data_IF_379945466198
#
_entry.id   IF_379945466198
#
_cell.length_a   1.000
_cell.length_b   1.000
_cell.length_c   1.000
_cell.angle_alpha   90.00
_cell.angle_beta   90.00
_cell.angle_gamma   90.00
#
_symmetry.space_group_name_H-M   'P 1'
#
loop_
_entity.id
_entity.type
_entity.pdbx_description
1 polymer ?
#
# COMPACT_ATOMS: atom_id res chain seq x y z
N UNK A 1 0.68 -21.35 -18.33
CA UNK A 1 -1.19 -20.96 -19.15
C UNK A 1 -0.96 -19.34 -18.96
N UNK A 2 -1.21 -18.02 -19.52
CA UNK A 2 -1.66 -17.10 -19.83
C UNK A 2 -3.16 -16.77 -18.62
N UNK A 3 -2.43 -16.34 -17.39
CA UNK A 3 -3.62 -16.31 -16.67
C UNK A 3 -4.64 -14.96 -16.26
N UNK A 4 -4.37 -13.65 -17.24
CA UNK A 4 -4.80 -12.69 -17.38
C UNK A 4 -5.40 -12.71 -18.93
N UNK A 5 -6.47 -11.89 -18.39
CA UNK A 5 -7.15 -11.25 -20.11
C UNK A 5 -6.16 -9.96 -20.40
N UNK A 6 -5.93 -9.37 -21.76
CA UNK A 6 -5.05 -8.52 -22.42
C UNK A 6 -5.53 -7.31 -21.40
N UNK A 7 -6.68 -7.12 -21.09
CA UNK A 7 -7.42 -6.22 -20.17
C UNK A 7 -6.86 -6.24 -18.71
N UNK A 8 -6.32 -7.15 -18.46
CA UNK A 8 -5.92 -7.36 -16.95
C UNK A 8 -4.47 -7.05 -16.62
N UNK A 9 -3.58 -7.29 -17.67
CA UNK A 9 -2.04 -7.08 -18.33
C UNK A 9 -1.97 -5.59 -18.67
N UNK A 10 -2.99 -4.80 -19.34
CA UNK A 10 -3.13 -3.35 -19.52
C UNK A 10 -3.21 -3.10 -18.14
N UNK A 11 -4.26 -3.25 -17.38
CA UNK A 11 -4.12 -2.72 -15.83
C UNK A 11 -3.51 -2.81 -14.68
N UNK A 12 -2.61 -4.08 -14.47
CA UNK A 12 -1.38 -3.84 -13.84
C UNK A 12 -0.63 -3.45 -14.77
N UNK A 13 -0.41 -3.73 -15.50
CA UNK A 13 1.04 -2.75 -16.14
C UNK A 13 0.88 -1.57 -15.88
N UNK A 14 -0.33 -0.51 -16.22
CA UNK A 14 -0.63 0.58 -16.15
C UNK A 14 -0.29 1.36 -14.44
N UNK A 15 -0.61 0.03 -14.16
CA UNK A 15 -0.13 0.45 -12.46
C UNK A 15 1.34 0.34 -11.97
N UNK A 16 1.99 -0.56 -12.41
CA UNK A 16 3.56 -0.89 -12.28
C UNK A 16 4.46 0.04 -13.31
N UNK A 17 3.74 0.54 -14.27
CA UNK A 17 4.73 1.19 -14.94
C UNK A 17 4.99 2.53 -14.09
N UNK A 18 3.93 3.29 -13.77
CA UNK A 18 3.97 4.23 -12.18
C UNK A 18 5.27 4.06 -11.12
N UNK A 19 5.44 2.99 -11.36
CA UNK A 19 7.10 2.54 -10.23
C UNK A 19 7.83 2.44 -11.14
N UNK A 20 8.05 2.21 -12.30
CA UNK A 20 9.16 2.01 -13.29
C UNK A 20 9.49 0.46 -13.33
N UNK A 21 7.95 -0.12 -12.87
CA UNK A 21 8.39 -1.28 -12.77
C UNK A 21 7.70 -2.52 -14.16
N UNK A 22 8.70 -3.30 -14.50
CA UNK A 22 8.15 -4.03 -15.50
C UNK A 22 6.94 -4.98 -15.50
N UNK A 23 5.67 -5.16 -15.93
CA UNK A 23 4.35 -5.77 -15.45
C UNK A 23 4.84 -7.20 -16.25
N UNK A 24 5.85 -7.58 -16.82
CA UNK A 24 6.02 -8.65 -17.60
C UNK A 24 7.07 -9.83 -17.11
N UNK A 25 7.13 -8.92 -16.03
CA UNK A 25 8.65 -9.61 -15.24
C UNK A 25 7.99 -10.28 -13.48
N UNK A 26 6.63 -9.58 -13.12
CA UNK A 26 6.32 -9.32 -11.87
C UNK A 26 4.73 -10.16 -12.09
N UNK A 27 4.15 -10.22 -12.55
CA UNK A 27 2.55 -10.45 -12.97
C UNK A 27 2.56 -11.90 -13.44
N UNK A 28 3.17 -12.77 -13.36
CA UNK A 28 2.89 -14.27 -13.96
C UNK A 28 2.30 -14.89 -12.27
N UNK A 29 2.35 -14.90 -11.64
CA UNK A 29 2.34 -15.43 -10.13
C UNK A 29 0.66 -15.17 -9.68
N UNK A 30 0.22 -16.15 -9.46
CA UNK A 30 -1.30 -16.34 -8.89
C UNK A 30 -0.64 -16.82 -6.86
N UNK A 31 -1.63 -16.74 -6.23
CA UNK A 31 -1.77 -16.67 -4.93
C UNK A 31 -3.07 -17.58 -4.46
N UNK A 32 -2.89 -18.79 -3.95
CA UNK A 32 -4.16 -18.92 -3.12
C UNK A 32 -3.81 -18.83 -1.66
N UNK A 33 -4.86 -17.88 -1.33
CA UNK A 33 -4.98 -18.72 0.74
C UNK A 33 -5.86 -19.57 1.07
N UNK A 34 -5.40 -20.72 1.06
CA UNK A 34 -6.51 -21.71 1.89
C UNK A 34 -7.56 -21.32 2.78
N UNK A 35 -8.63 -21.90 2.87
CA UNK A 35 -9.98 -21.38 3.95
C UNK A 35 -9.30 -22.23 5.12
N UNK A 36 -10.13 -21.83 6.24
CA UNK A 36 -8.96 -21.21 7.82
C UNK A 36 -7.37 -21.63 7.51
N UNK A 37 -6.93 -21.50 6.95
CA UNK A 37 -5.37 -20.60 6.98
C UNK A 37 -5.43 -19.13 7.10
N UNK A 38 -4.11 -18.62 7.85
CA UNK A 38 -3.69 -17.41 7.78
C UNK A 38 -2.47 -17.30 6.92
N UNK A 39 -1.93 -16.53 5.98
CA UNK A 39 -1.32 -16.44 4.93
C UNK A 39 -0.88 -14.89 5.66
N UNK A 40 0.46 -14.87 6.28
CA UNK A 40 1.22 -13.27 6.58
C UNK A 40 2.32 -13.16 5.26
N UNK A 41 2.01 -11.78 4.52
CA UNK A 41 2.54 -11.22 3.29
C UNK A 41 3.93 -10.41 4.20
N UNK A 42 4.63 -11.05 4.35
CA UNK A 42 6.05 -10.04 5.18
C UNK A 42 6.87 -9.79 3.82
N UNK A 43 7.59 -8.65 3.89
CA UNK A 43 9.09 -8.20 2.73
C UNK A 43 9.49 -9.36 2.96
N UNK A 44 9.79 -9.93 3.74
CA UNK A 44 11.23 -10.83 3.93
C UNK A 44 10.85 -12.46 3.39
N UNK A 45 9.66 -12.82 3.27
CA UNK A 45 9.10 -14.05 2.72
C UNK A 45 9.19 -14.18 1.51
N UNK A 46 10.33 -14.57 0.95
CA UNK A 46 10.15 -15.60 -0.45
C UNK A 46 8.69 -16.10 -0.65
N UNK A 47 7.98 -16.69 0.47
CA UNK A 47 7.27 -18.22 -0.23
C UNK A 47 6.12 -17.50 -0.69
N UNK A 48 5.75 -16.36 -1.14
CA UNK A 48 4.47 -16.19 -1.41
C UNK A 48 4.26 -14.94 -2.75
N UNK A 49 5.01 -14.55 -3.18
CA UNK A 49 4.54 -13.41 -4.65
C UNK A 49 5.93 -12.95 -4.75
N UNK A 50 5.96 -12.15 -5.88
CA UNK A 50 7.25 -11.09 -5.84
C UNK A 50 6.95 -9.90 -5.16
N UNK A 51 7.80 -9.97 -4.01
CA UNK A 51 7.42 -8.61 -2.95
C UNK A 51 8.46 -7.61 -3.53
N UNK A 52 7.96 -6.54 -3.57
CA UNK A 52 8.99 -5.40 -4.60
C UNK A 52 8.80 -4.11 -3.65
N UNK A 53 9.85 -3.97 -2.71
CA UNK A 53 10.53 -2.38 -1.90
C UNK A 53 10.54 -1.68 -3.34
N UNK A 54 9.92 -0.43 -3.04
CA UNK A 54 9.71 0.64 -3.41
C UNK A 54 9.91 1.86 -2.50
N UNK A 55 11.62 2.99 -3.06
CA UNK A 55 11.48 4.01 -2.53
C UNK A 55 10.67 5.32 -3.50
N UNK A 56 9.86 5.73 -3.00
CA UNK A 56 9.75 7.03 -3.68
C UNK A 56 10.81 8.56 -3.41
N UNK A 57 10.34 9.07 -4.55
CA UNK A 57 11.38 10.43 -4.51
C UNK A 57 10.75 11.38 -3.88
N UNK A 58 9.53 11.20 -3.57
CA UNK A 58 8.60 12.60 -2.98
C UNK A 58 7.88 12.03 -2.04
N UNK A 59 7.33 12.63 -0.67
CA UNK A 59 6.11 12.32 -0.21
C UNK A 59 4.61 12.71 -0.92
N UNK A 60 4.90 13.57 -2.21
CA UNK A 60 3.78 13.44 -2.65
C UNK A 60 3.69 12.56 -3.87
N UNK A 61 4.59 11.58 -4.34
CA UNK A 61 4.65 10.24 -5.06
C UNK A 61 4.35 9.49 -4.09
N UNK A 62 4.79 9.22 -2.55
CA UNK A 62 4.35 8.24 -1.87
C UNK A 62 2.89 8.26 -1.43
N UNK A 63 1.96 9.78 -1.31
CA UNK A 63 0.88 9.77 -0.88
C UNK A 63 0.07 9.35 -2.42
N UNK A 64 0.32 9.44 -3.44
CA UNK A 64 -0.55 9.01 -4.66
C UNK A 64 -0.09 7.48 -4.96
N UNK A 65 0.80 6.95 -4.45
CA UNK A 65 1.22 5.24 -4.38
C UNK A 65 0.40 4.55 -3.28
N UNK A 66 0.24 5.26 -2.52
CA UNK A 66 -0.79 4.57 -1.56
C UNK A 66 -2.01 5.12 -1.21
N UNK A 67 -2.16 4.99 -2.63
CA UNK A 67 -3.97 5.63 -2.78
C UNK A 67 -4.67 6.31 -2.33
N UNK A 68 -3.92 7.70 -1.82
CA UNK A 68 -4.77 8.66 -1.37
C UNK A 68 -4.14 10.21 -2.09
N UNK A 69 -4.34 9.50 -3.23
CA UNK A 69 -4.09 11.13 -4.44
C UNK A 69 -4.45 12.53 -3.48
N UNK A 70 -4.45 13.48 -3.91
CA UNK A 70 -5.30 14.93 -3.27
C UNK A 70 -6.52 15.06 -3.46
N UNK A 71 -6.53 14.52 -5.01
CA UNK A 71 -8.42 14.95 -5.74
C UNK A 71 -9.02 13.94 -4.96
N UNK A 72 -8.70 12.96 -4.20
CA UNK A 72 -10.13 12.34 -3.49
C UNK A 72 -10.08 12.58 -1.74
N UNK A 73 -9.59 13.62 -1.82
CA UNK A 73 -10.27 14.86 -0.46
C UNK A 73 -10.64 15.86 -1.03
N UNK A 74 -11.12 16.40 -2.05
CA UNK A 74 -11.78 17.07 -3.17
C UNK A 74 -13.55 17.12 -2.39
N UNK A 75 -13.16 17.71 -1.64
CA UNK A 75 -14.80 17.67 -0.83
C UNK A 75 -14.38 17.46 0.65
N UNK A 76 -15.99 17.39 1.67
CA UNK A 76 -15.73 17.27 3.15
C UNK A 76 -15.46 15.76 3.60
N UNK A 77 -14.87 15.00 2.98
CA UNK A 77 -13.96 13.64 2.60
C UNK A 77 -13.22 13.02 3.66
N UNK A 78 -13.36 12.48 4.83
CA UNK A 78 -12.56 12.35 5.72
C UNK A 78 -11.84 10.80 5.35
N UNK A 79 -10.93 10.55 5.42
CA UNK A 79 -9.94 9.43 5.89
C UNK A 79 -10.41 8.69 7.11
N UNK A 80 -11.45 7.56 6.75
CA UNK A 80 -12.16 6.94 7.78
C UNK A 80 -11.56 5.41 8.16
N UNK A 81 -10.07 5.55 7.12
CA UNK A 81 -9.35 4.34 7.65
C UNK A 81 -8.71 4.34 9.25
N UNK A 82 -7.94 3.06 9.72
CA UNK A 82 -7.38 3.34 10.80
C UNK A 82 -5.94 4.07 10.29
N UNK A 83 -4.82 4.86 11.09
CA UNK A 83 -3.79 5.47 10.54
C UNK A 83 -2.69 4.61 11.23
N UNK A 84 -1.44 4.41 10.59
CA UNK A 84 -0.38 3.49 11.01
C UNK A 84 -0.01 3.67 12.42
N UNK A 85 0.36 3.33 13.55
CA UNK A 85 0.28 3.13 14.72
C UNK A 85 1.41 3.79 14.98
N UNK A 86 3.29 3.99 13.88
CA UNK A 86 4.04 5.25 13.64
C UNK A 86 4.21 5.33 12.56
N UNK A 87 4.20 6.63 12.07
CA UNK A 87 4.58 7.11 10.97
C UNK A 87 5.99 7.36 10.30
N UNK A 88 6.90 8.04 11.28
CA UNK A 88 7.86 8.48 10.89
C UNK A 88 8.85 7.11 11.64
N UNK A 89 10.06 7.14 10.81
CA UNK A 89 11.27 6.50 11.20
C UNK A 89 12.06 7.39 10.82
N UNK A 90 13.30 7.37 12.33
CA UNK A 90 14.38 7.94 12.94
C UNK A 90 15.42 7.60 12.37
N UNK A 91 15.64 7.80 10.66
CA UNK A 91 17.16 8.03 10.36
C UNK A 91 17.74 9.32 9.80
N UNK A 92 17.03 10.14 10.82
CA UNK A 92 17.31 11.52 11.51
C UNK A 92 17.97 11.53 13.20
N UNK A 93 19.01 11.97 13.42
CA UNK A 93 18.61 11.58 14.73
C UNK A 93 17.86 12.48 15.50
N UNK A 94 17.36 11.75 16.43
CA UNK A 94 15.82 12.12 17.47
C UNK A 94 16.05 13.29 18.62
N UNK A 95 17.63 13.30 18.29
CA UNK A 95 18.34 14.20 19.34
C UNK A 95 17.89 15.66 19.23
N UNK A 96 17.40 15.87 17.92
CA UNK A 96 16.73 17.67 17.71
C UNK A 96 15.53 18.39 18.07
N UNK A 97 14.78 17.27 18.63
CA UNK A 97 13.21 17.71 18.41
C UNK A 97 12.77 17.13 20.20
N UNK A 98 11.65 17.70 20.11
CA UNK A 98 10.82 17.78 21.69
C UNK A 98 10.40 16.89 21.16
N UNK A 99 9.50 16.38 22.29
CA UNK A 99 8.32 15.17 22.24
C UNK A 99 6.91 15.71 21.74
N UNK A 100 6.88 17.26 22.17
CA UNK A 100 5.54 18.35 21.07
C UNK A 100 5.70 18.03 19.91
N UNK A 101 7.47 18.82 19.38
CA UNK A 101 7.94 18.56 17.83
C UNK A 101 7.64 17.43 17.19
N UNK A 102 7.63 15.74 17.90
CA UNK A 102 7.60 15.04 17.31
C UNK A 102 6.00 14.42 16.74
N UNK A 103 5.29 14.74 18.28
CA UNK A 103 3.88 14.73 18.13
C UNK A 103 2.86 15.64 17.02
N UNK A 104 3.95 17.08 16.74
CA UNK A 104 2.82 17.87 15.46
C UNK A 104 3.74 17.51 14.29
N UNK A 105 4.92 16.98 13.79
CA UNK A 105 5.34 16.36 12.75
C UNK A 105 4.41 15.02 12.19
N UNK A 106 4.24 14.01 13.41
CA UNK A 106 3.15 13.09 13.33
C UNK A 106 2.02 13.13 12.75
N UNK A 107 1.38 14.34 13.36
CA UNK A 107 0.27 14.44 13.21
C UNK A 107 0.59 15.35 11.33
N UNK A 108 1.21 16.82 11.21
CA UNK A 108 1.66 16.87 10.40
C UNK A 108 1.74 16.07 8.77
N UNK A 109 2.22 14.82 9.00
CA UNK A 109 2.32 13.37 8.65
C UNK A 109 1.77 12.85 8.02
N UNK A 110 0.57 12.61 9.30
CA UNK A 110 -0.74 12.11 8.86
C UNK A 110 -1.66 12.91 8.06
N UNK A 111 -1.94 14.08 8.25
CA UNK A 111 -2.70 15.14 7.97
C UNK A 111 -2.37 14.90 6.19
N UNK A 112 -0.92 14.87 5.74
CA UNK A 112 -0.72 15.30 4.54
C UNK A 112 -0.79 14.00 3.87
N UNK A 113 -0.51 12.98 4.62
CA UNK A 113 -0.61 11.55 3.14
C UNK A 113 -1.87 10.76 3.46
N UNK A 114 -3.02 10.99 4.54
CA UNK A 114 -3.96 10.89 4.60
C UNK A 114 -5.47 11.80 4.47
N UNK A 115 -5.03 13.10 4.11
CA UNK A 115 -6.06 14.08 4.84
C UNK A 115 -5.43 14.85 3.19
N UNK A 116 -6.75 15.99 3.87
CA UNK A 116 -5.86 17.32 2.17
C UNK A 116 -4.52 17.68 2.55
N UNK A 117 -3.75 17.27 1.50
CA UNK A 117 -2.18 17.82 1.84
C UNK A 117 -1.94 19.02 1.95
N UNK A 118 -2.88 20.28 1.13
CA UNK A 118 -2.70 21.46 0.92
C UNK A 118 -2.62 21.90 2.18
N UNK A 119 -3.37 21.85 3.24
CA UNK A 119 -3.45 22.26 4.19
C UNK A 119 -2.30 21.88 5.15
N UNK A 120 -1.32 21.18 5.28
CA UNK A 120 -0.13 20.78 5.71
C UNK A 120 0.84 20.81 4.27
N UNK A 121 1.16 21.82 3.72
CA UNK A 121 1.58 21.93 2.29
C UNK A 121 3.02 22.39 3.42
N UNK A 122 3.12 23.29 4.00
CA UNK A 122 4.15 24.39 4.74
C UNK A 122 5.20 23.22 5.85
N UNK A 123 4.28 22.35 6.19
CA UNK A 123 5.14 20.96 7.28
C UNK A 123 5.97 20.00 6.19
N UNK A 124 5.73 20.07 4.73
CA UNK A 124 6.47 19.16 3.47
C UNK A 124 7.35 18.76 3.98
N UNK A 125 8.04 19.69 3.71
CA UNK A 125 9.77 19.34 3.65
C UNK A 125 10.11 18.85 4.79
N UNK A 126 9.87 19.54 6.15
CA UNK A 126 10.21 18.44 7.62
C UNK A 126 9.29 17.26 7.65
N UNK A 127 8.28 17.15 7.34
CA UNK A 127 7.27 15.83 7.41
C UNK A 127 8.29 14.39 6.31
N UNK A 128 8.74 14.99 5.25
CA UNK A 128 9.69 14.54 3.92
C UNK A 128 10.97 13.91 4.60
N UNK A 129 11.80 14.62 5.50
CA UNK A 129 13.21 14.18 5.95
C UNK A 129 12.57 13.22 6.99
N UNK A 130 11.67 12.63 7.49
CA UNK A 130 11.48 11.89 9.09
C UNK A 130 10.48 10.91 7.81
N UNK A 131 9.70 11.23 7.16
CA UNK A 131 8.79 9.92 6.79
C UNK A 131 9.52 8.93 6.11
N UNK A 132 9.69 7.37 6.29
CA UNK A 132 9.93 6.03 5.55
C UNK A 132 9.23 6.33 3.98
N UNK A 133 9.72 7.01 3.00
CA UNK A 133 9.04 7.29 1.42
C UNK A 133 9.35 5.33 0.72
N UNK A 134 9.27 4.56 1.93
CA UNK A 134 9.00 3.28 1.37
C UNK A 134 8.06 2.80 1.20
N UNK A 135 7.51 2.17 -0.07
CA UNK A 135 6.43 1.19 0.11
C UNK A 135 6.70 -0.53 -0.82
N UNK A 136 5.80 -1.32 -0.11
CA UNK A 136 6.33 -2.79 -0.67
C UNK A 136 4.98 -3.16 -1.39
N UNK A 137 5.46 -3.42 -2.90
CA UNK A 137 4.63 -3.51 -3.72
C UNK A 137 3.84 -5.32 -4.13
N UNK A 138 3.15 -5.27 -4.02
CA UNK A 138 2.73 -7.07 -3.97
C UNK A 138 1.82 -7.41 -5.12
N UNK A 139 2.44 -8.15 -6.00
CA UNK A 139 1.86 -7.85 -7.21
C UNK A 139 1.45 -9.72 -7.66
N UNK A 140 -0.03 -9.86 -8.35
CA UNK A 140 -0.81 -10.69 -8.86
C UNK A 140 -1.25 -11.22 -10.15
N UNK A 141 -1.42 -11.51 -10.92
CA UNK A 141 -2.18 -11.91 -11.68
C UNK A 141 -3.40 -12.79 -10.77
N UNK A 142 -3.80 -13.30 -10.09
CA UNK A 142 -4.83 -13.39 -9.55
C UNK A 142 -4.60 -14.24 -8.14
N UNK A 143 -5.26 -13.44 -7.06
CA UNK A 143 -5.18 -13.79 -5.63
C UNK A 143 -6.70 -14.34 -5.25
N UNK A 144 -6.76 -15.77 -4.81
CA UNK A 144 -7.77 -16.11 -4.30
C UNK A 144 -7.37 -16.37 -2.88
N UNK A 145 -8.40 -15.69 -2.39
CA UNK A 145 -8.52 -15.67 -0.75
C UNK A 145 -9.76 -16.40 -0.10
N UNK A 146 -9.66 -17.73 0.27
CA UNK A 146 -10.37 -18.48 1.45
C UNK A 146 -10.24 -18.28 2.88
N UNK A 147 -9.20 -18.41 3.05
CA UNK A 147 -8.73 -17.45 4.44
C UNK A 147 -8.65 -16.05 4.91
N UNK A 148 -7.56 -16.08 5.43
CA UNK A 148 -7.55 -15.06 6.12
C UNK A 148 -5.98 -14.37 5.34
N UNK A 149 -5.39 -13.61 4.21
CA UNK A 149 -3.97 -12.60 3.91
C UNK A 149 -3.56 -11.87 4.82
N UNK A 150 -3.27 -11.64 5.44
CA UNK A 150 -2.08 -10.32 6.35
C UNK A 150 -1.53 -9.58 5.77
N UNK A 151 -1.57 -8.54 5.91
CA UNK A 151 0.15 -7.57 5.86
C UNK A 151 0.68 -6.78 7.10
N UNK A 152 0.91 -7.15 8.02
CA UNK A 152 1.12 -6.43 9.55
C UNK A 152 3.29 -6.55 9.41
N UNK A 153 3.54 -6.18 8.66
CA UNK A 153 4.67 -5.54 8.83
C UNK A 153 4.93 -4.32 9.02
N UNK A 154 3.97 -3.75 8.92
CA UNK A 154 4.11 -2.15 10.08
C UNK A 154 4.63 -1.01 8.41
N UNK A 155 4.67 -1.79 7.30
CA UNK A 155 5.11 -0.88 6.44
C UNK A 155 3.79 -0.44 5.82
N UNK A 156 4.26 0.84 4.77
CA UNK A 156 2.88 0.81 3.62
C UNK A 156 2.73 -0.54 2.63
N UNK A 157 1.48 -0.90 2.34
CA UNK A 157 1.54 -2.09 1.84
C UNK A 157 1.13 -1.31 0.51
N UNK A 158 1.46 -1.73 -1.11
CA UNK A 158 0.06 -2.06 -1.66
C UNK A 158 0.02 -3.08 -3.12
N UNK A 159 -1.12 -3.69 -2.82
CA UNK A 159 -1.20 -4.99 -3.42
C UNK A 159 -2.01 -4.17 -5.10
N UNK A 160 -1.28 -4.77 -5.67
CA UNK A 160 -2.03 -4.98 -7.29
C UNK A 160 -2.21 -6.30 -7.24
N UNK A 161 -3.20 -6.48 -8.36
CA UNK A 161 -3.84 -7.61 -8.68
C UNK A 161 -5.03 -7.70 -9.94
N UNK A 162 -4.17 -8.49 -10.82
CA UNK A 162 -5.41 -8.85 -12.26
C UNK A 162 -6.62 -8.98 -11.21
N UNK A 163 -7.09 -10.07 -11.28
CA UNK A 163 -8.11 -10.69 -10.53
C UNK A 163 -8.38 -11.58 -8.65
N UNK A 164 -8.60 -10.48 -7.99
CA UNK A 164 -9.06 -10.73 -7.02
C UNK A 164 -10.55 -11.75 -5.99
N UNK A 165 -10.17 -12.87 -6.36
CA UNK A 165 -11.16 -13.70 -5.49
C UNK A 165 -11.59 -13.95 -4.01
N UNK A 166 -12.78 -13.50 -3.57
CA UNK A 166 -12.92 -13.45 -2.34
C UNK A 166 -13.73 -15.13 -2.14
N UNK A 167 -13.24 -16.21 -1.54
CA UNK A 167 -14.06 -16.94 -1.13
C UNK A 167 -15.05 -16.62 -0.06
N UNK A 168 -16.31 -17.63 0.54
CA UNK A 168 -16.95 -17.30 1.57
C UNK A 168 -16.67 -16.50 2.75
N UNK A 169 -15.17 -17.18 3.13
CA UNK A 169 -14.55 -16.99 4.33
C UNK A 169 -13.61 -15.95 4.08
N UNK A 170 -13.35 -15.41 2.89
CA UNK A 170 -11.90 -14.82 2.59
C UNK A 170 -12.16 -13.74 3.12
N UNK A 171 -10.63 -13.16 3.90
CA UNK A 171 -10.24 -11.51 4.66
C UNK A 171 -9.27 -11.26 3.89
N UNK A 172 -8.84 -9.96 3.76
CA UNK A 172 -8.04 -9.37 3.75
C UNK A 172 -7.74 -8.77 4.41
N UNK A 173 -6.67 -8.55 5.47
CA UNK A 173 -6.22 -7.82 6.48
C UNK A 173 -5.04 -6.70 6.56
N UNK A 174 -4.63 -5.55 6.42
CA UNK A 174 -3.53 -4.72 6.22
C UNK A 174 -3.10 -3.70 7.36
N UNK A 175 -4.22 -4.09 8.33
CA UNK A 175 -4.58 -2.42 9.03
C UNK A 175 -4.52 -1.30 8.54
N UNK A 176 -3.51 -0.71 8.74
CA UNK A 176 -3.81 1.13 8.23
C UNK A 176 -3.25 1.75 7.29
N UNK A 177 -2.17 0.63 6.67
CA UNK A 177 -1.49 0.51 5.28
C UNK A 177 -1.77 0.07 4.36
N UNK A 178 -2.75 -0.48 3.86
CA UNK A 178 -2.96 -1.98 2.96
C UNK A 178 -3.97 -0.65 1.75
N UNK A 179 -3.12 -0.59 0.17
CA UNK A 179 -3.82 -0.18 -0.61
C UNK A 179 -4.22 -1.00 -1.83
N UNK A 180 -5.57 -1.10 -2.28
CA UNK A 180 -5.48 -2.38 -3.09
C UNK A 180 -6.17 -2.23 -4.41
N UNK A 181 -5.21 -2.39 -5.50
CA UNK A 181 -5.96 -2.21 -6.94
C UNK A 181 -5.85 -3.40 -7.47
N UNK A 182 -7.35 -3.60 -7.83
CA UNK A 182 -7.45 -4.81 -8.45
C UNK A 182 -8.40 -4.47 -9.81
N UNK A 183 -8.60 -5.23 -11.17
CA UNK A 183 -8.74 -5.17 -11.99
C UNK A 183 -10.23 -5.50 -11.94
N UNK A 184 -10.37 -6.71 -11.78
CA UNK A 184 -11.56 -7.75 -11.22
C UNK A 184 -11.94 -8.17 -9.87
N UNK A 185 -12.90 -7.67 -8.99
CA UNK A 185 -12.99 -7.85 -7.25
C UNK A 185 -13.95 -8.95 -8.05
N UNK A 186 -13.93 -10.51 -7.55
CA UNK A 186 -15.34 -11.55 -7.65
C UNK A 186 -15.60 -12.04 -6.28
N UNK A 187 -16.83 -12.37 -5.61
CA UNK A 187 -16.92 -12.57 -4.68
C UNK A 187 -17.53 -14.25 -4.82
N UNK A 188 -17.09 -15.46 -4.28
CA UNK A 188 -17.52 -16.53 -4.41
C UNK A 188 -18.89 -16.70 -3.62
N UNK A 189 -20.20 -17.18 -4.06
CA UNK A 189 -20.47 -17.71 -2.99
C UNK A 189 -20.41 -18.88 -2.49
#
# INVERSE_FOLDING_TARGET
>A
MNLLSQHDYAFVGGHLAKFGMDVMQHTTQSLTVPDHATLALRRDTQDAGTHLVYRTKSLDQFKGWVGNPDHVFDGDTRYNGKHPARMLDSRVPAEALTAEDWQHLEQAAKGYIWGPSHVFAAHKPAVEAFVPLETVVHVYAQLVVNGTLSFNDGKSNVLVVGRLIYGPNGLINGNTNLTVYASQIIRAN
#
